data_IF_571077972368
#
_entry.id   IF_571077972368
#
_cell.length_a   1.000
_cell.length_b   1.000
_cell.length_c   1.000
_cell.angle_alpha   90.00
_cell.angle_beta   90.00
_cell.angle_gamma   90.00
#
_symmetry.space_group_name_H-M   'P 1'
#
loop_
_entity.id
_entity.type
_entity.pdbx_description
1 polymer ?
#
# COMPACT_ATOMS: atom_id res chain seq x y z
N UNK A 1 -8.48 -12.50 -19.13
CA UNK A 1 -7.19 -12.97 -18.74
C UNK A 1 -6.47 -12.42 -19.40
N UNK A 2 -5.90 -10.73 -19.28
CA UNK A 2 -4.74 -10.03 -19.91
C UNK A 2 -3.38 -10.58 -19.08
N UNK A 3 -2.61 -11.02 -19.42
CA UNK A 3 -0.83 -10.94 -19.32
C UNK A 3 -0.82 -9.46 -19.72
N UNK A 4 -0.02 -9.34 -19.28
CA UNK A 4 0.59 -7.79 -18.94
C UNK A 4 2.31 -8.54 -19.62
N UNK A 5 2.43 -8.06 -21.00
CA UNK A 5 3.65 -8.73 -21.15
C UNK A 5 4.65 -7.53 -20.89
N UNK A 6 4.88 -7.46 -19.47
CA UNK A 6 5.80 -6.44 -19.11
C UNK A 6 7.85 -7.53 -19.00
N UNK A 7 7.77 -7.65 -20.36
CA UNK A 7 9.14 -7.69 -21.13
C UNK A 7 10.69 -6.46 -20.66
N UNK A 8 10.19 -5.78 -19.36
CA UNK A 8 11.28 -4.61 -19.42
C UNK A 8 11.64 -5.06 -17.59
N UNK A 9 12.46 -4.63 -17.30
CA UNK A 9 13.27 -4.61 -16.03
C UNK A 9 12.88 -3.24 -15.51
N UNK A 10 12.52 -3.69 -13.87
CA UNK A 10 11.69 -2.29 -13.20
C UNK A 10 11.10 -2.73 -11.49
N UNK A 11 11.53 -1.60 -10.80
CA UNK A 11 11.10 -1.62 -9.54
C UNK A 11 9.75 -1.21 -9.36
N UNK A 12 8.95 -1.93 -8.63
CA UNK A 12 7.50 -0.99 -9.36
C UNK A 12 6.59 -1.46 -7.52
N UNK A 13 5.80 0.20 -7.34
CA UNK A 13 5.38 0.42 -5.89
C UNK A 13 3.57 0.50 -6.19
N UNK A 14 2.94 -0.72 -5.71
CA UNK A 14 1.74 -1.00 -6.21
C UNK A 14 0.42 -1.08 -5.06
N UNK A 15 -0.39 -0.59 -5.09
CA UNK A 15 -1.53 0.15 -4.02
C UNK A 15 -2.57 -0.30 -4.74
N UNK A 16 -3.34 -1.45 -4.31
CA UNK A 16 -4.93 -1.78 -4.44
C UNK A 16 -5.68 -0.49 -4.06
N UNK A 17 -6.37 -0.15 -4.83
CA UNK A 17 -7.56 0.74 -4.64
C UNK A 17 -8.47 0.23 -4.50
N UNK A 18 -9.43 -0.78 -5.30
CA UNK A 18 -10.22 -1.08 -5.49
C UNK A 18 -10.20 -2.84 -5.31
N UNK A 19 -11.34 -3.29 -5.05
CA UNK A 19 -11.24 -4.68 -5.98
C UNK A 19 -10.47 -5.81 -4.71
N UNK A 20 -10.68 -6.92 -5.10
CA UNK A 20 -9.52 -8.16 -4.75
C UNK A 20 -8.92 -9.09 -5.85
N UNK A 21 -7.73 -9.24 -5.92
CA UNK A 21 -7.17 -10.23 -6.63
C UNK A 21 -6.23 -11.13 -6.14
N UNK A 22 -6.20 -12.60 -6.67
CA UNK A 22 -5.25 -13.17 -6.76
C UNK A 22 -4.08 -13.33 -7.57
N UNK A 23 -3.03 -13.21 -7.29
CA UNK A 23 -1.72 -13.17 -8.60
C UNK A 23 -0.71 -13.94 -8.15
N UNK A 24 -0.32 -14.55 -9.15
CA UNK A 24 0.41 -15.47 -9.23
C UNK A 24 1.65 -15.11 -10.02
N UNK A 25 3.00 -15.15 -9.64
CA UNK A 25 4.26 -14.60 -10.56
C UNK A 25 4.86 -16.08 -10.47
N UNK A 26 5.38 -16.29 -11.93
CA UNK A 26 6.02 -17.89 -11.79
C UNK A 26 7.97 -17.88 -11.26
N UNK A 27 8.02 -16.44 -11.48
CA UNK A 27 9.72 -16.08 -10.78
C UNK A 27 9.74 -16.30 -9.44
N UNK A 28 8.90 -15.68 -8.49
CA UNK A 28 8.71 -16.16 -7.01
C UNK A 28 8.05 -16.70 -6.47
N UNK A 29 7.06 -18.12 -7.21
CA UNK A 29 6.44 -19.03 -7.22
C UNK A 29 5.34 -18.92 -5.70
N UNK A 30 5.14 -17.31 -5.78
CA UNK A 30 4.25 -16.85 -4.65
C UNK A 30 3.13 -16.68 -4.93
N UNK A 31 2.04 -16.86 -4.04
CA UNK A 31 0.68 -16.96 -3.97
C UNK A 31 0.36 -15.65 -3.87
N UNK A 32 -0.19 -14.31 -4.39
CA UNK A 32 -0.73 -13.27 -3.25
C UNK A 32 -1.92 -13.33 -3.44
N UNK A 33 -2.50 -12.78 -2.70
CA UNK A 33 -3.75 -12.14 -2.33
C UNK A 33 -3.97 -10.20 -2.39
N UNK A 34 -3.96 -9.78 -3.31
CA UNK A 34 -4.18 -8.42 -3.65
C UNK A 34 -5.22 -8.26 -3.04
N UNK A 35 -5.50 -6.71 -2.14
CA UNK A 35 -7.14 -6.30 -1.52
C UNK A 35 -6.66 -4.62 -1.42
N UNK A 36 -8.18 -4.30 -1.70
CA UNK A 36 -7.98 -2.94 -1.30
C UNK A 36 -7.20 -2.42 0.08
N UNK A 37 -6.60 -1.20 0.20
CA UNK A 37 -6.48 -0.79 0.80
C UNK A 37 -4.32 -1.59 1.30
N UNK A 38 -4.27 -2.47 0.76
CA UNK A 38 -3.06 -3.28 0.56
C UNK A 38 -2.28 -2.84 0.02
N UNK A 39 -0.30 -2.35 -0.22
CA UNK A 39 0.52 -2.76 -1.16
C UNK A 39 1.71 -3.49 -0.64
N UNK A 40 2.53 -3.12 -1.81
CA UNK A 40 4.17 -4.33 -2.02
C UNK A 40 4.85 -3.05 -2.66
N UNK A 41 6.08 -3.77 -2.95
CA UNK A 41 6.70 -3.19 -3.74
C UNK A 41 7.37 -4.28 -4.81
N UNK A 42 7.37 -4.44 -6.10
CA UNK A 42 8.13 -5.78 -6.64
C UNK A 42 9.50 -4.66 -7.08
N UNK A 43 10.89 -5.50 -6.98
CA UNK A 43 11.78 -5.58 -7.73
C UNK A 43 11.69 -6.96 -9.17
N UNK A 44 11.70 -6.41 -10.34
CA UNK A 44 11.76 -7.46 -11.44
C UNK A 44 12.99 -7.01 -12.39
N UNK A 45 13.51 -8.32 -12.57
CA UNK A 45 14.45 -8.34 -13.99
C UNK A 45 13.70 -8.79 -15.40
N UNK A 46 12.54 -8.73 -14.87
CA UNK A 46 11.87 -9.77 -15.98
C UNK A 46 10.71 -10.66 -15.65
N UNK A 47 9.32 -10.43 -15.80
CA UNK A 47 7.95 -11.06 -15.74
C UNK A 47 8.03 -12.00 -17.10
N UNK A 48 8.38 -13.28 -16.64
CA UNK A 48 7.98 -14.02 -17.88
C UNK A 48 6.40 -14.72 -18.07
N UNK A 49 5.69 -15.07 -16.80
CA UNK A 49 4.71 -14.90 -16.47
C UNK A 49 3.90 -14.66 -15.27
N UNK A 50 2.43 -13.78 -15.19
CA UNK A 50 1.58 -13.62 -14.35
C UNK A 50 0.27 -13.79 -14.70
N UNK A 51 -0.27 -14.36 -13.58
CA UNK A 51 -1.88 -15.04 -13.40
C UNK A 51 -2.51 -14.36 -12.33
N UNK A 52 -3.61 -13.41 -12.95
CA UNK A 52 -4.13 -12.79 -12.15
C UNK A 52 -5.49 -13.49 -12.18
N UNK A 53 -6.25 -14.02 -11.39
CA UNK A 53 -7.84 -14.32 -10.99
C UNK A 53 -8.52 -12.94 -10.13
N UNK A 54 -9.45 -13.29 -10.99
CA UNK A 54 -10.73 -12.03 -10.57
C UNK A 54 -12.20 -12.99 -10.56
N UNK A 55 -12.84 -12.45 -9.62
CA UNK A 55 -14.19 -13.01 -9.39
C UNK A 55 -15.05 -12.57 -10.05
N UNK A 56 -16.01 -13.04 -11.02
CA UNK A 56 -16.90 -12.90 -12.16
C UNK A 56 -17.51 -11.91 -11.60
N UNK A 57 -17.69 -10.29 -11.83
CA UNK A 57 -18.49 -9.34 -11.73
C UNK A 57 -17.62 -8.05 -10.58
N UNK A 58 -16.56 -8.96 -10.10
CA UNK A 58 -15.84 -7.69 -9.10
C UNK A 58 -15.10 -6.47 -9.87
N UNK A 59 -15.11 -5.76 -9.35
CA UNK A 59 -13.94 -4.46 -9.92
C UNK A 59 -12.66 -4.62 -9.25
N UNK A 60 -11.42 -4.00 -9.65
CA UNK A 60 -10.23 -4.66 -9.16
C UNK A 60 -9.79 -3.03 -10.24
N UNK A 61 -9.02 -2.04 -8.69
CA UNK A 61 -8.19 -0.73 -9.62
C UNK A 61 -6.97 -0.77 -8.54
N UNK A 62 -5.81 -0.55 -9.36
CA UNK A 62 -4.34 -0.56 -8.72
C UNK A 62 -3.94 0.65 -9.39
N UNK A 63 -3.20 1.17 -8.17
CA UNK A 63 -2.11 2.50 -8.68
C UNK A 63 -0.86 1.59 -8.69
N UNK A 64 0.00 1.92 -9.83
CA UNK A 64 1.67 1.42 -9.78
C UNK A 64 2.26 2.37 -10.00
N UNK A 65 3.68 2.62 -9.29
CA UNK A 65 4.99 3.50 -9.72
C UNK A 65 5.54 2.83 -10.18
N UNK A 66 5.71 2.63 -11.40
CA UNK A 66 7.30 1.86 -11.89
C UNK A 66 8.84 2.67 -12.30
N UNK A 67 9.38 2.10 -12.07
CA UNK A 67 10.95 3.08 -11.70
C UNK A 67 11.61 2.16 -12.87
N UNK A 68 12.10 3.32 -13.41
CA UNK A 68 13.50 2.79 -14.05
C UNK A 68 14.70 1.95 -13.60
N UNK A 69 15.40 0.76 -14.40
CA UNK A 69 16.70 0.78 -13.74
C UNK A 69 17.53 1.72 -13.56
N UNK A 70 17.40 2.84 -14.37
CA UNK A 70 18.77 4.21 -14.16
C UNK A 70 17.97 4.75 -12.86
N UNK A 71 16.95 4.92 -12.42
CA UNK A 71 16.49 5.67 -11.63
C UNK A 71 16.53 4.41 -10.10
N UNK A 72 16.39 3.25 -10.26
CA UNK A 72 16.38 2.50 -9.36
C UNK A 72 18.32 2.27 -8.71
N UNK A 73 19.38 2.68 -9.69
CA UNK A 73 20.22 2.59 -9.64
C UNK A 73 20.55 3.48 -8.32
N UNK A 74 20.29 4.92 -9.43
CA UNK A 74 20.81 6.10 -7.94
C UNK A 74 20.10 6.19 -7.09
N UNK A 75 19.01 5.65 -6.72
CA UNK A 75 18.25 5.09 -5.51
C UNK A 75 19.14 4.18 -4.77
N UNK A 76 19.67 3.42 -5.41
CA UNK A 76 21.09 2.27 -3.80
C UNK A 76 22.44 2.59 -3.64
N UNK A 77 22.74 3.91 -4.86
CA UNK A 77 23.72 4.20 -4.18
C UNK A 77 23.49 5.54 -3.19
N UNK A 78 22.47 6.32 -3.26
CA UNK A 78 22.21 7.28 -2.61
C UNK A 78 21.56 7.05 -1.36
N UNK A 79 21.16 5.60 -1.08
CA UNK A 79 20.18 5.04 -0.22
C UNK A 79 20.55 3.44 0.06
N UNK A 80 22.09 3.35 0.34
CA UNK A 80 22.66 2.33 -0.12
C UNK A 80 21.79 1.05 1.18
N UNK A 81 21.62 1.67 2.62
CA UNK A 81 21.06 0.98 3.67
C UNK A 81 19.80 0.56 3.26
N UNK A 82 18.81 1.20 1.91
CA UNK A 82 17.35 0.85 2.19
C UNK A 82 17.45 -0.05 1.05
N UNK A 83 18.06 0.40 -0.44
CA UNK A 83 17.87 -0.15 -1.56
C UNK A 83 19.36 -1.06 -2.26
N UNK A 84 20.48 -0.56 -1.49
CA UNK A 84 22.07 -1.45 -2.13
C UNK A 84 21.76 -2.93 -2.13
N UNK A 85 21.08 -3.28 -1.40
CA UNK A 85 20.67 -5.21 -1.14
C UNK A 85 19.53 -5.74 -2.09
N UNK A 86 18.74 -4.74 -2.27
CA UNK A 86 17.48 -5.25 -3.47
C UNK A 86 18.19 -5.00 -5.15
N UNK A 87 18.88 -4.00 -5.22
CA UNK A 87 19.85 -3.46 -6.10
C UNK A 87 21.20 -4.56 -6.48
N UNK A 88 21.48 -5.18 -5.80
CA UNK A 88 22.01 -6.35 -5.87
C UNK A 88 21.56 -7.64 -6.43
N UNK A 89 20.70 -7.82 -5.67
CA UNK A 89 19.89 -9.24 -6.53
C UNK A 89 19.13 -8.98 -7.72
N UNK A 90 18.62 -7.72 -8.05
CA UNK A 90 18.04 -7.23 -9.06
C UNK A 90 19.46 -7.27 -10.55
N UNK A 91 20.42 -6.96 -9.44
CA UNK A 91 22.07 -7.59 -11.08
C UNK A 91 22.17 -8.68 -11.11
N UNK A 92 21.97 -9.87 -10.33
CA UNK A 92 22.02 -11.24 -10.33
C UNK A 92 20.59 -11.90 -11.62
N UNK A 93 19.69 -10.94 -12.02
CA UNK A 93 18.21 -11.49 -12.36
C UNK A 93 17.35 -11.45 -11.72
N UNK A 94 17.43 -11.80 -10.23
CA UNK A 94 16.24 -12.14 -9.56
C UNK A 94 15.10 -11.17 -9.35
N UNK A 95 13.79 -11.58 -9.54
CA UNK A 95 12.31 -11.18 -9.34
C UNK A 95 11.73 -11.34 -7.99
N UNK A 96 11.48 -10.22 -6.93
CA UNK A 96 11.22 -10.61 -5.68
C UNK A 96 10.62 -9.46 -5.36
N UNK A 97 9.38 -9.68 -4.29
CA UNK A 97 8.93 -8.64 -3.42
C UNK A 97 9.81 -8.09 -2.42
N UNK A 98 9.64 -6.83 -2.18
CA UNK A 98 11.00 -5.90 -0.82
C UNK A 98 9.98 -6.64 0.29
N UNK A 99 8.42 -6.86 0.72
CA UNK A 99 8.21 -7.21 1.69
C UNK A 99 7.32 -8.53 1.47
N UNK A 100 7.78 -9.51 2.66
CA UNK A 100 7.52 -10.78 2.74
C UNK A 100 5.63 -11.30 2.44
N UNK A 101 5.01 -9.99 3.24
CA UNK A 101 3.82 -9.97 2.84
C UNK A 101 3.21 -8.78 2.21
N UNK A 102 2.16 -8.65 1.73
CA UNK A 102 1.65 -7.35 1.24
C UNK A 102 1.30 -6.62 2.38
N UNK A 103 1.45 -5.27 2.44
CA UNK A 103 1.66 -4.99 3.89
C UNK A 103 -0.03 -3.40 3.91
N UNK A 104 -0.24 -3.07 4.96
CA UNK A 104 -1.78 -2.11 4.75
C UNK A 104 -0.54 -1.03 4.72
N UNK A 105 -1.75 -0.51 3.70
CA UNK A 105 -0.93 1.37 2.79
C UNK A 105 -1.15 2.10 4.42
N UNK A 106 -0.26 2.56 4.49
CA UNK A 106 -0.04 4.21 5.55
C UNK A 106 -1.11 4.90 4.50
N UNK A 107 -1.51 5.79 5.71
CA UNK A 107 -2.68 7.15 5.41
C UNK A 107 -1.56 8.17 4.45
N UNK A 108 -0.46 8.47 5.22
CA UNK A 108 0.12 9.15 4.39
C UNK A 108 0.75 8.56 3.22
N UNK A 109 1.33 7.35 3.10
CA UNK A 109 1.60 7.22 1.64
C UNK A 109 0.45 7.37 0.49
N UNK A 110 -1.12 6.79 1.10
CA UNK A 110 -2.37 7.22 0.48
C UNK A 110 -2.45 8.45 -0.26
N UNK A 111 -1.97 9.44 0.88
CA UNK A 111 -1.72 10.93 0.48
C UNK A 111 -1.04 11.28 -0.41
N UNK A 112 0.23 11.22 -0.12
CA UNK A 112 0.87 11.02 -1.58
C UNK A 112 1.02 10.39 -2.77
N UNK A 113 0.55 9.29 -2.40
CA UNK A 113 -0.09 8.74 -4.05
C UNK A 113 -1.17 9.85 -4.69
N UNK A 114 -2.18 10.40 -3.88
CA UNK A 114 -2.83 11.08 -4.16
C UNK A 114 -2.42 12.69 -5.16
N UNK A 115 -1.67 13.34 -4.57
CA UNK A 115 -0.88 14.28 -4.81
C UNK A 115 -0.09 14.12 -6.42
N UNK A 116 0.32 12.54 -7.10
CA UNK A 116 1.03 12.60 -7.73
C UNK A 116 -0.25 12.72 -9.08
N UNK A 117 -1.16 12.87 -8.51
CA UNK A 117 -2.34 13.00 -10.25
C UNK A 117 -2.32 14.53 -10.53
N UNK A 118 -2.05 15.82 -9.25
CA UNK A 118 -1.65 16.74 -9.12
C UNK A 118 -0.48 17.32 -10.17
N UNK A 119 0.38 16.42 -10.38
CA UNK A 119 1.76 16.53 -10.81
C UNK A 119 1.42 17.17 -12.11
N UNK A 120 0.41 16.89 -13.01
CA UNK A 120 0.20 17.70 -14.45
C UNK A 120 0.01 19.06 -14.57
N UNK A 121 -0.72 19.15 -13.57
CA UNK A 121 -0.71 21.00 -13.08
C UNK A 121 0.61 21.94 -12.97
N UNK A 122 1.50 21.12 -12.54
CA UNK A 122 2.97 21.62 -12.46
C UNK A 122 3.85 22.66 -13.59
N UNK A 123 3.35 22.37 -14.99
CA UNK A 123 3.60 22.57 -15.89
C UNK A 123 5.57 22.18 -16.15
N UNK A 124 6.43 23.38 -16.21
CA UNK A 124 7.85 23.06 -16.17
C UNK A 124 8.47 22.05 -15.36
N UNK A 125 7.72 22.07 -14.16
CA UNK A 125 8.29 21.72 -12.80
C UNK A 125 7.55 20.35 -12.35
N UNK A 126 6.73 19.79 -13.70
CA UNK A 126 6.06 18.22 -13.45
C UNK A 126 7.18 17.28 -12.85
N UNK A 127 8.56 17.13 -14.14
CA UNK A 127 8.70 16.25 -13.50
C UNK A 127 10.09 16.30 -12.28
N UNK A 128 10.63 17.58 -12.09
CA UNK A 128 10.66 17.75 -10.32
C UNK A 128 9.95 17.22 -9.31
N UNK A 129 8.97 17.50 -9.42
CA UNK A 129 7.76 17.44 -8.62
C UNK A 129 7.72 15.87 -7.99
N UNK A 130 7.03 15.38 -10.13
CA UNK A 130 7.30 13.97 -9.73
C UNK A 130 8.36 12.93 -9.18
N UNK A 131 9.25 13.19 -9.32
CA UNK A 131 10.58 12.42 -8.71
C UNK A 131 10.58 12.94 -7.18
N UNK A 132 10.47 13.80 -6.67
CA UNK A 132 10.44 14.07 -4.71
C UNK A 132 9.22 13.74 -4.41
N UNK A 133 8.05 13.35 -5.26
CA UNK A 133 6.23 12.47 -4.47
C UNK A 133 7.06 11.10 -4.92
N UNK A 134 7.53 10.52 -5.77
CA UNK A 134 7.66 9.06 -6.03
C UNK A 134 8.81 9.05 -5.06
N UNK A 135 9.93 9.63 -4.26
CA UNK A 135 10.64 9.55 -3.59
C UNK A 135 10.15 9.21 -1.92
N UNK A 136 9.10 10.40 -2.03
CA UNK A 136 8.40 10.27 -0.55
C UNK A 136 7.65 9.17 -0.40
N UNK A 137 7.02 8.61 -1.82
CA UNK A 137 6.17 7.03 -1.60
C UNK A 137 7.17 5.76 -1.14
N UNK A 138 7.87 5.88 -2.46
CA UNK A 138 8.74 5.06 -1.72
C UNK A 138 9.73 4.86 -0.19
N UNK A 139 9.79 5.96 0.36
CA UNK A 139 10.56 6.37 1.73
C UNK A 139 9.44 6.00 2.62
N UNK A 140 8.20 6.36 2.21
CA UNK A 140 6.92 5.39 3.33
C UNK A 140 6.34 4.41 3.37
N UNK A 141 7.11 3.97 2.22
CA UNK A 141 6.78 2.58 2.00
C UNK A 141 7.65 1.40 2.77
N UNK A 142 8.96 2.17 2.85
CA UNK A 142 10.49 1.81 3.03
C UNK A 142 10.48 1.44 4.82
N UNK A 143 9.60 2.78 5.18
CA UNK A 143 9.78 3.19 6.49
C UNK A 143 8.87 2.28 7.27
N UNK A 144 7.57 1.55 6.57
CA UNK A 144 7.05 0.17 7.00
C UNK A 144 7.49 -1.11 6.94
N UNK A 145 8.36 -1.32 6.19
CA UNK A 145 8.95 -2.54 6.49
C UNK A 145 10.04 -2.65 7.34
N UNK A 146 10.82 -1.31 7.91
CA UNK A 146 11.51 -1.38 8.85
C UNK A 146 11.12 -1.96 10.36
N UNK A 147 11.84 -3.15 11.07
CA UNK A 147 11.51 -4.12 11.89
C UNK A 147 10.77 -4.62 12.11
N UNK A 148 10.15 -5.12 10.70
CA UNK A 148 9.59 -6.74 10.49
C UNK A 148 10.35 -7.74 9.98
N UNK A 149 11.38 -8.47 11.04
CA UNK A 149 12.17 -9.11 10.97
C UNK A 149 10.79 -10.56 10.02
N UNK A 150 11.63 -11.24 9.44
CA UNK A 150 10.84 -12.51 8.58
C UNK A 150 10.30 -13.04 9.33
N UNK A 151 8.71 -13.19 9.88
CA UNK A 151 8.31 -13.93 10.67
C UNK A 151 8.34 -15.34 9.99
N UNK A 152 8.97 -16.57 10.43
CA UNK A 152 9.21 -17.88 9.84
C UNK A 152 7.04 -18.40 9.76
N UNK A 153 7.18 -18.66 8.87
CA UNK A 153 5.79 -18.92 8.58
C UNK A 153 5.12 -20.28 8.76
N UNK A 154 5.04 -20.16 10.17
CA UNK A 154 4.20 -21.22 10.39
C UNK A 154 2.39 -20.86 10.44
N UNK A 155 2.18 -22.02 9.53
CA UNK A 155 0.63 -21.87 9.25
C UNK A 155 0.35 -21.76 10.59
N UNK A 156 -0.68 -20.65 10.73
CA UNK A 156 -1.89 -20.50 11.35
C UNK A 156 -2.90 -19.49 11.33
N UNK A 157 -4.07 -20.16 11.31
CA UNK A 157 -5.71 -19.62 11.06
C UNK A 157 -5.50 -18.10 11.17
N UNK A 158 -6.58 -17.17 10.65
CA UNK A 158 -6.54 -15.57 10.76
C UNK A 158 -5.81 -15.37 11.69
N UNK A 159 -4.33 -14.87 11.86
CA UNK A 159 -4.04 -14.09 12.99
C UNK A 159 -4.68 -13.34 13.63
N UNK A 160 -4.54 -12.88 14.87
CA UNK A 160 -5.59 -11.65 15.50
C UNK A 160 -4.69 -10.65 14.67
N UNK A 161 -3.60 -10.48 14.18
CA UNK A 161 -2.66 -9.39 13.61
C UNK A 161 -3.97 -8.82 11.75
N UNK A 162 -4.59 -9.96 11.47
CA UNK A 162 -5.08 -9.76 10.09
C UNK A 162 -6.68 -9.09 10.67
N UNK A 163 -6.86 -9.42 11.38
CA UNK A 163 -8.30 -8.94 12.02
C UNK A 163 -8.27 -7.33 12.43
N UNK A 164 -7.21 -7.16 12.95
CA UNK A 164 -7.06 -5.62 13.31
C UNK A 164 -6.47 -5.05 12.22
N UNK A 165 -6.20 -5.08 11.03
CA UNK A 165 -6.00 -4.63 9.67
C UNK A 165 -7.39 -4.85 9.04
N UNK A 166 -8.24 -6.23 9.44
CA UNK A 166 -9.71 -5.93 8.78
C UNK A 166 -10.55 -4.46 9.11
N UNK A 167 -10.49 -4.34 11.05
CA UNK A 167 -10.99 -3.63 11.72
C UNK A 167 -10.54 -1.89 11.04
N UNK A 168 -9.46 -1.93 10.54
CA UNK A 168 -9.09 -0.80 10.34
C UNK A 168 -9.39 -0.45 8.64
N UNK A 169 -9.73 -1.90 7.79
CA UNK A 169 -10.44 -1.37 6.34
C UNK A 169 -11.75 -1.12 6.77
N UNK A 170 -12.51 -1.61 7.84
CA UNK A 170 -14.30 -1.78 7.88
C UNK A 170 -14.05 -0.58 8.44
N UNK A 171 -13.31 0.66 9.64
CA UNK A 171 -13.35 1.95 9.95
C UNK A 171 -13.11 3.08 8.35
N UNK A 172 -11.70 2.48 7.93
CA UNK A 172 -11.55 3.68 6.75
C UNK A 172 -12.77 3.31 5.85
N UNK A 173 -13.67 2.46 5.01
CA UNK A 173 -14.57 2.67 4.55
C UNK A 173 -15.62 3.13 5.36
N UNK A 174 -16.16 3.09 5.95
CA UNK A 174 -17.39 3.18 6.95
C UNK A 174 -16.95 4.55 7.38
N UNK A 175 -16.08 5.65 7.37
CA UNK A 175 -15.77 6.69 7.86
C UNK A 175 -16.47 7.77 8.25
N UNK A 176 -17.47 7.91 7.48
CA UNK A 176 -19.03 8.68 7.52
C UNK A 176 -19.48 8.02 8.86
N UNK A 177 -20.23 7.04 8.83
CA UNK A 177 -21.09 5.84 9.80
C UNK A 177 -20.12 5.52 10.47
N UNK A 178 -19.19 5.00 11.47
CA UNK A 178 -18.26 4.35 11.64
C UNK A 178 -18.85 3.20 13.38
N UNK A 179 -18.51 2.03 12.33
CA UNK A 179 -19.24 1.03 14.02
C UNK A 179 -18.57 1.49 15.01
N UNK A 180 -19.88 1.17 15.86
CA UNK A 180 -19.01 1.04 17.27
C UNK A 180 -18.01 -0.13 17.50
N UNK A 181 -16.85 0.44 18.92
CA UNK A 181 -15.96 -0.76 18.98
C UNK A 181 -16.31 -2.02 19.24
N UNK A 182 -17.55 -2.14 19.69
CA UNK A 182 -17.74 -3.41 20.03
C UNK A 182 -18.52 -4.16 18.76
N UNK A 183 -18.61 -3.72 18.00
CA UNK A 183 -19.81 -3.80 16.27
C UNK A 183 -18.91 -4.46 15.46
N UNK A 184 -17.24 -3.67 15.63
CA UNK A 184 -15.82 -3.46 15.14
C UNK A 184 -15.51 -4.67 15.33
N UNK A 185 -15.48 -5.18 17.02
CA UNK A 185 -14.89 -6.14 17.60
C UNK A 185 -15.69 -7.96 16.63
N UNK A 186 -16.59 -7.47 16.93
CA UNK A 186 -17.51 -8.84 16.51
C UNK A 186 -17.20 -9.18 15.19
N UNK A 187 -17.46 -8.19 14.17
CA UNK A 187 -17.31 -8.01 12.50
C UNK A 187 -15.95 -8.86 12.01
N UNK A 188 -14.64 -8.97 13.41
CA UNK A 188 -13.60 -9.28 12.83
C UNK A 188 -13.27 -10.03 13.48
N UNK A 189 -14.29 -10.65 14.29
CA UNK A 189 -13.88 -12.04 15.16
C UNK A 189 -13.05 -12.03 16.30
N UNK A 190 -12.85 -11.12 17.03
CA UNK A 190 -12.08 -10.82 18.09
C UNK A 190 -13.06 -9.86 18.85
N UNK A 191 -12.45 -9.68 20.24
CA UNK A 191 -12.99 -8.81 21.30
C UNK A 191 -12.55 -7.36 21.09
N UNK A 192 -13.05 -6.43 22.38
CA UNK A 192 -13.09 -5.25 22.39
C UNK A 192 -10.97 -5.15 22.83
N UNK A 193 -10.84 -5.53 23.58
CA UNK A 193 -10.09 -5.27 24.70
C UNK A 193 -8.76 -5.83 23.73
N UNK A 194 -8.90 -7.02 22.96
CA UNK A 194 -7.60 -7.39 21.78
C UNK A 194 -7.73 -6.68 20.68
N UNK A 195 -9.02 -6.12 20.59
CA UNK A 195 -8.95 -5.20 19.50
C UNK A 195 -8.49 -3.69 19.28
N UNK A 196 -8.52 -2.84 20.77
CA UNK A 196 -7.53 -1.56 21.02
C UNK A 196 -6.38 -2.68 21.42
N UNK A 197 -5.76 -3.01 21.70
CA UNK A 197 -4.35 -3.50 21.85
C UNK A 197 -3.55 -3.82 20.72
N UNK A 198 -3.97 -4.35 20.32
CA UNK A 198 -3.71 -4.86 18.35
C UNK A 198 -3.32 -3.59 17.61
N UNK A 199 -4.83 -3.05 17.47
CA UNK A 199 -4.64 -1.49 16.87
C UNK A 199 -3.61 -0.58 17.55
N UNK A 200 -3.29 -0.68 18.63
CA UNK A 200 -2.52 0.25 19.37
C UNK A 200 -1.63 -0.25 19.17
N UNK A 201 -0.86 -1.53 18.63
CA UNK A 201 0.25 -2.01 18.78
C UNK A 201 0.70 -1.54 16.99
N UNK A 202 -0.37 -2.09 16.19
CA UNK A 202 -0.07 -2.34 14.77
C UNK A 202 -0.26 -0.85 14.24
N UNK A 203 -0.47 0.20 14.83
CA UNK A 203 -0.79 1.64 14.16
C UNK A 203 -0.50 2.60 15.30
N UNK A 204 0.25 2.24 16.20
CA UNK A 204 1.13 3.36 17.42
C UNK A 204 0.04 4.13 17.51
N UNK A 205 -1.67 4.11 17.05
CA UNK A 205 -3.20 5.11 17.55
C UNK A 205 -3.94 4.38 18.36
N UNK A 206 -5.09 5.10 18.46
CA UNK A 206 -6.50 4.06 18.91
C UNK A 206 -7.42 4.10 17.36
N UNK A 207 -8.22 3.29 17.89
CA UNK A 207 -9.23 3.16 16.78
C UNK A 207 -9.82 4.45 15.80
N UNK A 208 -10.00 5.42 16.85
CA UNK A 208 -10.98 6.67 16.77
C UNK A 208 -10.08 7.75 16.27
N UNK A 209 -8.63 7.56 17.00
CA UNK A 209 -7.78 8.74 16.35
C UNK A 209 -6.96 8.56 15.16
N UNK A 210 -6.93 7.08 14.77
CA UNK A 210 -7.06 6.53 13.57
C UNK A 210 -7.94 7.27 12.54
N UNK A 211 -9.02 6.81 12.82
CA UNK A 211 -10.40 7.28 11.89
C UNK A 211 -10.80 9.10 12.19
N UNK A 212 -10.20 9.48 13.19
CA UNK A 212 -10.10 11.10 12.92
C UNK A 212 -8.84 11.55 11.91
N UNK A 213 -7.81 11.07 12.12
CA UNK A 213 -6.20 11.81 11.42
C UNK A 213 -6.58 11.10 9.88
N UNK A 214 -7.86 10.08 9.61
CA UNK A 214 -7.77 9.57 8.43
C UNK A 214 -9.42 10.61 7.90
N UNK A 215 -10.35 11.06 8.58
CA UNK A 215 -11.09 11.92 8.36
C UNK A 215 -10.69 13.49 7.83
N UNK A 216 -9.20 13.64 8.65
CA UNK A 216 -8.89 14.89 8.59
C UNK A 216 -8.15 15.37 7.48
N UNK A 217 -7.29 13.95 6.86
CA UNK A 217 -6.94 14.18 5.65
C UNK A 217 -7.56 13.83 4.16
N UNK A 218 -8.95 13.24 4.67
CA UNK A 218 -10.16 13.24 3.40
C UNK A 218 -10.08 14.76 3.59
N UNK A 219 -10.46 15.96 4.47
CA UNK A 219 -10.94 16.90 4.77
C UNK A 219 -10.60 17.74 3.93
N UNK A 220 -8.92 17.48 4.19
CA UNK A 220 -7.65 18.42 3.60
C UNK A 220 -7.78 18.06 2.29
N UNK A 221 -8.24 16.82 1.69
CA UNK A 221 -8.06 16.60 0.21
C UNK A 221 -9.05 17.64 -0.29
N UNK A 222 -10.33 17.34 -0.07
CA UNK A 222 -11.95 17.96 -0.56
C UNK A 222 -11.53 19.39 -0.56
N UNK A 223 -10.88 20.15 0.91
CA UNK A 223 -10.72 21.69 0.93
C UNK A 223 -9.75 21.85 -0.45
N UNK A 224 -8.54 21.05 -0.81
CA UNK A 224 -7.74 21.26 -1.65
C UNK A 224 -7.82 21.38 -3.40
N UNK A 225 -9.04 20.27 -3.36
CA UNK A 225 -9.17 20.17 -4.76
C UNK A 225 -10.31 20.42 -5.42
N UNK A 226 -11.70 21.17 -4.41
CA UNK A 226 -12.92 21.55 -4.54
C UNK A 226 -12.69 23.14 -4.32
N UNK A 227 -13.17 23.81 -4.88
CA UNK A 227 -14.11 25.61 -3.82
C UNK A 227 -15.13 24.86 -3.42
N UNK A 228 -14.82 23.69 -2.08
CA UNK A 228 -15.90 23.63 -0.89
C UNK A 228 -15.76 24.40 -0.23
N UNK A 229 -17.00 25.35 1.02
CA UNK A 229 -16.13 25.87 1.85
C UNK A 229 -15.78 24.56 2.73
N UNK A 230 -15.33 24.88 4.21
CA UNK A 230 -15.35 24.05 5.55
C UNK A 230 -16.39 23.73 6.26
N UNK A 231 -17.79 24.39 5.93
CA UNK A 231 -18.88 24.12 6.22
C UNK A 231 -19.47 23.14 5.23
N UNK A 232 -18.97 23.21 3.89
CA UNK A 232 -20.03 21.67 3.10
C UNK A 232 -18.95 20.70 3.20
N UNK A 233 -17.61 20.62 3.92
CA UNK A 233 -16.76 19.46 3.78
C UNK A 233 -17.14 18.72 5.17
N UNK A 234 -17.33 19.81 6.20
CA UNK A 234 -18.17 19.22 7.64
C UNK A 234 -19.03 18.85 7.91
N UNK A 235 -20.00 18.73 6.84
CA UNK A 235 -21.63 18.86 6.87
C UNK A 235 -21.65 17.08 6.47
#
# INVERSE_FOLDING_TARGET
MRSLNVGNSFMGLSVVRQGIVECFLSETRDKRIWRKGYTNMIVSSGIKEERNLFRKGDTFGMTSILVSPDFFQHLSERYTEYFGSAYLRFGRGETFFIAPKNLSIPIALSVALNDLEVSQMMGNASPMYLEAKVTECLSLFMRETEGKEPVNAKIVGFSDRDKIYQARDIICSEYLNPPSLHDLALRVGTNECTLKAGFKEAFRTTVFNYLFDYRMNIAIHYLLDTNKSIGEVAG
#
